data_IF_768332920674
#
_entry.id   IF_768332920674
#
_cell.length_a   1.000
_cell.length_b   1.000
_cell.length_c   1.000
_cell.angle_alpha   90.00
_cell.angle_beta   90.00
_cell.angle_gamma   90.00
#
_symmetry.space_group_name_H-M   'P 1'
#
loop_
_entity.id
_entity.type
_entity.pdbx_description
1 polymer ?
#
# COMPACT_ATOMS: atom_id res chain seq x y z
N UNK A 1 -22.58 -19.03 -1.45
CA UNK A 1 -22.09 -19.46 -2.59
C UNK A 1 -22.29 -17.92 -3.44
N UNK A 2 -20.90 -17.14 -3.40
CA UNK A 2 -21.00 -15.96 -3.70
C UNK A 2 -19.30 -15.66 -3.60
N UNK A 3 -18.37 -17.01 -4.46
CA UNK A 3 -17.02 -16.89 -4.99
C UNK A 3 -17.14 -16.07 -6.51
N UNK A 4 -16.76 -15.39 -5.95
CA UNK A 4 -16.60 -13.85 -6.55
C UNK A 4 -15.71 -13.82 -7.89
N UNK A 5 -15.79 -13.90 -9.46
CA UNK A 5 -14.69 -13.41 -10.51
C UNK A 5 -13.53 -12.40 -10.33
N UNK A 6 -14.79 -11.10 -9.50
CA UNK A 6 -14.24 -9.96 -9.08
C UNK A 6 -12.13 -9.97 -8.34
N UNK A 7 -12.23 -11.02 -7.68
CA UNK A 7 -10.77 -10.95 -6.71
C UNK A 7 -9.33 -11.07 -8.06
N UNK A 8 -10.34 -11.61 -9.58
CA UNK A 8 -9.05 -12.17 -10.35
C UNK A 8 -8.88 -10.86 -11.15
N UNK A 9 -10.04 -10.13 -11.19
CA UNK A 9 -9.48 -8.80 -12.37
C UNK A 9 -8.85 -8.01 -11.57
N UNK A 10 -8.82 -7.59 -10.08
CA UNK A 10 -8.50 -6.77 -9.61
C UNK A 10 -7.03 -7.09 -9.63
N UNK A 11 -6.70 -8.26 -8.97
CA UNK A 11 -5.29 -8.67 -9.31
C UNK A 11 -4.84 -8.36 -10.98
N UNK A 12 -5.49 -8.75 -12.12
CA UNK A 12 -4.68 -8.43 -13.07
C UNK A 12 -4.66 -7.16 -13.26
N UNK A 13 -6.05 -6.24 -13.18
CA UNK A 13 -5.79 -4.63 -12.97
C UNK A 13 -4.64 -4.20 -12.29
N UNK A 14 -4.76 -4.32 -11.49
CA UNK A 14 -3.24 -4.24 -10.35
C UNK A 14 -1.91 -4.13 -10.95
N UNK A 15 -1.57 -5.38 -11.79
CA UNK A 15 -0.63 -5.95 -12.51
C UNK A 15 -0.44 -5.08 -13.24
N UNK A 16 -1.06 -4.78 -14.10
CA UNK A 16 -1.53 -4.17 -15.38
C UNK A 16 -0.70 -2.27 -15.22
N UNK A 17 -1.45 -2.24 -14.28
CA UNK A 17 -1.08 -0.59 -13.02
C UNK A 17 0.49 -0.54 -12.85
N UNK A 18 0.92 -1.83 -11.98
CA UNK A 18 2.18 -2.03 -11.82
C UNK A 18 3.34 -2.01 -12.62
N UNK A 19 3.15 -2.48 -14.24
CA UNK A 19 3.78 -3.01 -14.99
C UNK A 19 3.66 -1.23 -15.97
N UNK A 20 2.62 -0.74 -15.84
CA UNK A 20 2.38 0.71 -16.75
C UNK A 20 3.12 1.62 -15.94
N UNK A 21 3.24 1.96 -14.61
CA UNK A 21 4.12 2.80 -13.64
C UNK A 21 5.55 1.95 -13.88
N UNK A 22 5.75 0.95 -13.95
CA UNK A 22 7.70 0.77 -14.42
C UNK A 22 7.56 1.41 -15.54
N UNK A 23 6.79 1.44 -16.85
CA UNK A 23 6.89 1.35 -17.98
C UNK A 23 6.72 3.15 -18.48
N UNK A 24 6.27 3.81 -17.23
CA UNK A 24 6.27 5.04 -16.66
C UNK A 24 7.15 6.01 -17.09
N UNK A 25 7.79 6.57 -17.94
CA UNK A 25 8.47 7.53 -17.99
C UNK A 25 9.03 9.00 -16.93
N UNK A 26 7.82 9.03 -16.19
CA UNK A 26 7.71 10.27 -15.20
C UNK A 26 7.38 9.48 -13.93
N UNK A 27 7.35 10.55 -13.13
CA UNK A 27 7.19 9.95 -11.50
C UNK A 27 5.44 10.14 -11.32
N UNK A 28 5.05 8.64 -10.58
CA UNK A 28 3.56 8.96 -10.24
C UNK A 28 3.73 9.11 -8.85
N UNK A 29 2.54 9.54 -8.36
CA UNK A 29 1.96 9.64 -7.24
C UNK A 29 0.70 9.69 -6.84
N UNK A 30 0.46 8.40 -6.09
CA UNK A 30 -0.86 7.61 -5.86
C UNK A 30 -0.93 7.29 -4.22
N UNK A 31 -2.38 8.13 -4.06
CA UNK A 31 -2.81 7.72 -3.05
C UNK A 31 -3.57 6.44 -2.52
N UNK A 32 -3.44 5.78 -1.66
CA UNK A 32 -4.54 4.01 -2.16
C UNK A 32 -4.63 3.51 -0.59
N UNK A 33 -5.83 2.61 -0.39
CA UNK A 33 -6.00 2.15 0.93
C UNK A 33 -5.97 0.77 1.02
N UNK A 34 -5.74 1.01 -0.57
CA UNK A 34 -5.15 -1.19 -1.06
C UNK A 34 -3.72 -1.15 -1.13
N UNK A 35 -3.72 -2.05 0.02
CA UNK A 35 -2.14 -2.94 0.58
C UNK A 35 -1.80 -3.20 -0.47
N UNK A 36 -2.05 -4.39 -1.14
CA UNK A 36 -1.82 -5.50 -2.71
C UNK A 36 -1.51 -4.61 -3.64
N UNK A 37 -2.10 -3.36 -3.58
CA UNK A 37 -1.58 -2.25 -4.82
C UNK A 37 -0.14 -1.70 -4.15
N UNK A 38 0.16 -1.17 -3.43
CA UNK A 38 1.07 -0.97 -2.36
C UNK A 38 2.10 -2.02 -2.68
N UNK A 39 2.12 -3.04 -1.78
CA UNK A 39 3.27 -4.00 -2.62
C UNK A 39 3.37 -4.17 -4.11
N UNK A 40 2.82 -3.94 -4.55
CA UNK A 40 2.52 -4.73 -5.87
C UNK A 40 3.27 -3.59 -7.24
N UNK A 41 3.34 -2.00 -6.33
CA UNK A 41 3.95 -0.95 -6.85
C UNK A 41 5.09 -1.04 -6.49
N UNK A 42 6.39 -1.16 -6.84
CA UNK A 42 7.44 -0.83 -6.06
C UNK A 42 7.83 0.34 -6.14
N UNK A 43 7.00 1.07 -5.02
CA UNK A 43 7.16 2.21 -4.61
C UNK A 43 7.41 3.01 -3.64
N UNK A 44 8.29 3.74 -3.46
CA UNK A 44 8.73 4.49 -2.02
C UNK A 44 7.30 4.62 -1.22
N UNK A 45 7.03 4.65 0.08
CA UNK A 45 6.07 4.98 1.08
C UNK A 45 6.37 6.06 1.76
N UNK A 46 5.61 6.93 1.67
CA UNK A 46 5.69 8.60 2.16
C UNK A 46 4.11 8.62 3.03
N UNK A 47 4.64 9.10 3.96
CA UNK A 47 3.58 9.01 5.34
C UNK A 47 3.14 10.49 5.70
N UNK A 48 2.03 11.22 5.30
CA UNK A 48 1.97 12.52 6.21
C UNK A 48 1.02 12.53 6.79
N UNK A 49 1.55 13.30 7.87
CA UNK A 49 1.28 13.19 9.46
C UNK A 49 1.28 14.88 10.16
N UNK A 50 0.76 15.05 11.28
CA UNK A 50 1.27 16.35 11.96
C UNK A 50 1.38 17.59 10.98
N UNK A 51 1.37 17.43 9.20
CA UNK A 51 1.65 18.84 8.32
C UNK A 51 2.77 18.61 8.25
N UNK A 52 3.81 17.40 8.18
CA UNK A 52 4.78 16.99 8.14
C UNK A 52 4.74 15.64 6.96
N UNK A 53 5.41 15.34 6.27
CA UNK A 53 5.82 14.46 5.36
C UNK A 53 6.90 13.65 5.47
N UNK A 54 6.80 12.22 5.62
CA UNK A 54 8.05 11.25 6.02
C UNK A 54 8.10 10.20 5.14
N UNK A 55 9.02 9.94 4.69
CA UNK A 55 9.59 8.76 3.95
C UNK A 55 9.76 7.84 4.57
N UNK A 56 8.99 6.35 4.59
CA UNK A 56 9.35 5.23 5.41
C UNK A 56 10.56 4.53 4.67
N UNK A 57 11.54 4.26 5.32
CA UNK A 57 12.34 3.20 4.78
C UNK A 57 12.45 1.74 5.52
N UNK A 58 11.20 1.61 4.92
CA UNK A 58 10.79 0.36 5.24
C UNK A 58 9.80 -0.41 4.29
N UNK A 59 8.88 -1.70 4.36
CA UNK A 59 7.65 -1.65 3.67
C UNK A 59 6.44 -1.58 4.37
N UNK A 60 5.52 -1.67 3.84
CA UNK A 60 4.11 -1.77 4.44
C UNK A 60 3.68 -2.25 5.51
N UNK A 61 4.54 -3.34 5.86
CA UNK A 61 4.20 -3.71 7.13
C UNK A 61 4.61 -3.47 8.23
N UNK A 62 6.03 -3.04 7.90
CA UNK A 62 6.44 -1.73 9.16
C UNK A 62 5.95 -0.59 9.34
N UNK A 63 5.58 -0.04 8.41
CA UNK A 63 4.61 1.32 8.70
C UNK A 63 3.68 0.34 9.30
N UNK A 64 2.77 -0.58 8.99
CA UNK A 64 1.26 -1.08 9.68
C UNK A 64 1.75 -0.87 10.88
N UNK A 65 2.89 -1.47 11.28
CA UNK A 65 3.55 -1.72 12.76
C UNK A 65 3.39 -0.51 13.16
N UNK A 66 4.11 0.63 12.92
CA UNK A 66 4.45 1.98 13.42
C UNK A 66 3.28 2.30 14.06
N UNK A 67 2.06 2.07 12.52
CA UNK A 67 0.93 3.29 13.06
C UNK A 67 -0.41 2.20 14.31
N UNK A 68 0.10 0.77 14.28
CA UNK A 68 -0.56 0.41 15.16
C UNK A 68 0.15 0.11 16.34
N UNK A 69 1.17 0.51 16.81
CA UNK A 69 2.05 0.79 18.30
C UNK A 69 1.34 2.43 18.82
N UNK A 70 1.67 3.04 17.33
CA UNK A 70 1.31 4.94 17.89
C UNK A 70 0.06 4.44 18.34
N UNK A 71 -1.14 4.42 17.60
CA UNK A 71 -2.56 4.02 17.99
C UNK A 71 -3.04 3.82 18.86
N UNK A 72 -1.60 2.56 19.90
CA UNK A 72 -2.01 2.38 20.89
C UNK A 72 -2.72 0.75 21.07
N UNK A 73 -2.94 0.47 19.57
CA UNK A 73 -3.69 -0.60 20.01
C UNK A 73 -2.53 -2.22 19.73
N UNK A 74 -2.36 -2.31 21.38
CA UNK A 74 -1.52 -3.51 21.90
C UNK A 74 -2.29 -4.53 21.14
N UNK A 75 -1.67 -5.11 20.27
CA UNK A 75 -1.82 -6.08 20.05
C UNK A 75 -2.80 -7.34 20.68
N UNK A 76 -4.05 -7.31 21.20
CA UNK A 76 -5.24 -7.92 21.44
C UNK A 76 -4.82 -9.35 21.27
N UNK A 77 -3.80 -10.30 21.67
CA UNK A 77 -3.70 -11.99 21.42
C UNK A 77 -4.50 -12.10 22.32
N UNK A 78 -5.42 -12.84 21.88
CA UNK A 78 -6.07 -13.84 22.66
C UNK A 78 -6.04 -14.95 21.89
#
# INVERSE_FOLDING_TARGET
>A
MQDEPTNNLDIESIDALGEAIREYGGGVIMVTHDERLVRRTDCSLWVVENQDISEIDGDFDDYKREVLEALGETLVNH
#
